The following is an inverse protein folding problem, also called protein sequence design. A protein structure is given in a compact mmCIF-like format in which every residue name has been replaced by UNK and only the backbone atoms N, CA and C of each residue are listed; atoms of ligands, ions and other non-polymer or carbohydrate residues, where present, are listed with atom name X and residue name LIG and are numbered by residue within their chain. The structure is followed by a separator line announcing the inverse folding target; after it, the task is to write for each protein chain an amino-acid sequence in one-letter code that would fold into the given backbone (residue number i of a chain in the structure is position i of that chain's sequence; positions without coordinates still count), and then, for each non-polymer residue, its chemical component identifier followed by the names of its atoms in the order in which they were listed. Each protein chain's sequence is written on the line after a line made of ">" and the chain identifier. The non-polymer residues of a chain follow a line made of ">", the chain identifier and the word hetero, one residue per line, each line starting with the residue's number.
data_IF_810881810332
#
_entry.id   IF_810881810332
#
_cell.length_a   1.000
_cell.length_b   1.000
_cell.length_c   1.000
_cell.angle_alpha   90.00
_cell.angle_beta   90.00
_cell.angle_gamma   90.00
#
_symmetry.space_group_name_H-M   'P 1'
#
loop_
_entity.id
_entity.type
_entity.pdbx_description
1 polymer ?
#
# COMPACT_ATOMS: atom_id res chain seq x y z
N UNK A 1 -0.97 19.07 2.26
CA UNK A 1 -1.83 19.53 3.95
C UNK A 1 -1.91 18.00 4.11
N UNK A 2 -1.21 17.44 5.24
CA UNK A 2 -1.15 15.97 5.48
C UNK A 2 -2.41 16.61 7.06
N UNK A 3 -2.96 15.44 6.95
CA UNK A 3 -4.15 15.15 7.80
C UNK A 3 -3.44 14.11 9.17
N UNK A 4 -2.76 15.14 10.18
CA UNK A 4 -2.55 14.67 11.52
C UNK A 4 -3.58 13.27 12.10
N UNK A 5 -3.34 12.13 12.15
CA UNK A 5 -4.32 11.33 12.43
C UNK A 5 -3.94 11.32 13.85
N UNK A 6 -5.21 11.95 14.97
CA UNK A 6 -4.54 12.19 16.38
C UNK A 6 -4.17 11.22 17.05
N UNK A 7 -3.41 10.50 18.04
CA UNK A 7 -3.27 9.25 18.38
C UNK A 7 -4.11 9.14 19.78
N UNK A 8 -5.61 8.91 19.60
CA UNK A 8 -6.75 8.92 20.85
C UNK A 8 -5.12 7.78 21.72
N UNK A 9 -4.94 8.69 22.74
CA UNK A 9 -4.08 7.91 24.12
C UNK A 9 -4.97 7.75 24.88
N UNK A 10 -5.16 6.14 25.48
CA UNK A 10 -5.85 5.26 26.03
C UNK A 10 -5.56 5.63 27.28
N UNK A 11 -4.40 5.75 27.64
CA UNK A 11 -3.65 5.82 29.40
C UNK A 11 -3.32 7.25 29.89
N UNK A 12 -4.07 7.25 31.78
CA UNK A 12 -3.15 8.87 31.87
C UNK A 12 -1.77 8.61 31.92
N UNK A 13 -1.07 8.05 32.00
CA UNK A 13 0.25 7.58 32.08
C UNK A 13 0.78 8.42 30.84
N UNK A 14 0.47 8.01 29.44
CA UNK A 14 0.98 8.38 28.03
C UNK A 14 0.54 10.09 28.11
N UNK A 15 -0.32 10.17 28.75
CA UNK A 15 -0.89 12.22 28.62
C UNK A 15 0.21 13.11 29.70
N UNK A 16 1.08 11.83 30.65
CA UNK A 16 1.94 12.76 31.38
C UNK A 16 2.89 13.11 31.06
N UNK A 17 3.63 11.85 30.04
CA UNK A 17 5.07 11.51 29.70
C UNK A 17 4.62 12.58 28.23
N UNK A 18 4.01 12.68 27.99
CA UNK A 18 3.68 13.61 26.46
C UNK A 18 3.55 15.24 27.06
N UNK A 19 2.79 15.50 28.07
CA UNK A 19 3.20 16.71 28.84
C UNK A 19 4.90 17.17 29.66
N UNK A 20 5.80 16.17 30.09
CA UNK A 20 6.57 16.06 30.34
C UNK A 20 7.76 16.75 28.93
N UNK A 21 7.50 15.68 28.11
CA UNK A 21 8.80 16.33 26.62
C UNK A 21 8.15 17.51 26.41
N UNK A 22 6.85 18.22 26.50
CA UNK A 22 6.34 19.58 25.73
C UNK A 22 7.15 20.38 26.56
N UNK A 23 6.99 20.35 27.58
CA UNK A 23 7.80 21.42 28.66
C UNK A 23 8.96 21.81 28.44
N UNK A 24 9.78 20.34 27.71
CA UNK A 24 11.15 20.68 27.23
C UNK A 24 11.38 21.02 25.92
N UNK A 25 10.34 21.27 25.10
CA UNK A 25 10.15 21.69 23.98
C UNK A 25 10.60 20.86 22.99
N UNK A 26 10.36 19.38 23.50
CA UNK A 26 10.43 17.94 22.71
C UNK A 26 8.69 17.42 22.15
N UNK A 27 8.68 17.43 20.68
CA UNK A 27 7.34 16.95 20.44
C UNK A 27 7.15 15.42 20.10
N UNK A 28 6.76 14.36 21.14
CA UNK A 28 6.84 12.87 20.90
C UNK A 28 6.21 12.81 19.79
N UNK A 29 6.51 12.33 18.20
CA UNK A 29 5.69 11.54 17.46
C UNK A 29 6.23 10.43 17.69
N UNK A 30 4.90 9.13 17.49
CA UNK A 30 4.86 8.09 17.35
C UNK A 30 5.73 7.50 15.93
N UNK A 31 7.04 6.94 16.39
CA UNK A 31 7.95 6.72 15.08
C UNK A 31 7.17 5.51 14.27
N UNK A 32 6.13 5.46 13.11
CA UNK A 32 5.80 4.44 12.48
C UNK A 32 6.67 3.81 12.08
N UNK A 33 7.16 2.75 12.31
CA UNK A 33 8.78 2.34 12.01
C UNK A 33 8.33 1.03 10.86
N UNK A 34 7.08 1.22 10.54
CA UNK A 34 6.84 0.73 9.14
C UNK A 34 7.13 1.27 7.82
N UNK A 35 6.63 2.59 7.73
CA UNK A 35 7.02 3.31 6.95
C UNK A 35 8.41 3.80 6.73
N UNK A 36 9.51 3.83 7.85
CA UNK A 36 10.74 4.36 8.02
C UNK A 36 11.28 2.92 7.34
N UNK A 37 11.24 1.43 7.22
CA UNK A 37 11.57 0.35 7.09
C UNK A 37 11.58 0.38 5.82
N UNK A 38 10.36 0.93 5.09
CA UNK A 38 10.20 0.63 3.31
C UNK A 38 10.75 2.16 2.39
N UNK A 39 10.38 2.99 3.65
CA UNK A 39 11.12 4.18 2.18
C UNK A 39 12.20 4.38 1.63
N UNK A 40 12.98 3.66 2.03
CA UNK A 40 14.63 3.75 2.13
C UNK A 40 14.71 2.93 0.19
N UNK A 41 13.73 1.79 -0.23
CA UNK A 41 13.60 1.49 -0.97
C UNK A 41 13.16 1.87 -2.31
N UNK A 42 12.27 3.53 -1.89
CA UNK A 42 11.87 3.63 -3.08
C UNK A 42 13.18 5.17 -3.55
N UNK A 43 14.43 5.28 -2.74
CA UNK A 43 15.13 6.18 -2.35
C UNK A 43 16.23 6.04 -4.48
N UNK A 44 16.23 4.83 -4.73
CA UNK A 44 16.70 4.89 -6.00
C UNK A 44 15.73 5.17 -7.18
N UNK A 45 14.38 5.57 -7.15
CA UNK A 45 13.65 5.39 -8.24
C UNK A 45 13.72 7.75 -8.53
N UNK A 46 13.73 7.53 -9.39
CA UNK A 46 13.40 9.31 -10.23
C UNK A 46 11.86 9.66 -9.39
N UNK A 47 12.33 10.83 -9.17
CA UNK A 47 10.53 12.20 -8.43
C UNK A 47 9.50 11.43 -9.20
N UNK A 48 9.93 11.58 -10.93
CA UNK A 48 8.43 11.58 -11.41
C UNK A 48 7.78 9.91 -11.06
N UNK A 49 8.62 8.70 -10.49
CA UNK A 49 7.92 7.68 -10.27
C UNK A 49 7.54 7.88 -8.89
N UNK A 50 8.42 8.35 -8.41
CA UNK A 50 7.85 8.21 -6.76
C UNK A 50 6.69 8.97 -6.91
N UNK A 51 6.09 9.94 -7.34
CA UNK A 51 4.83 10.88 -7.56
C UNK A 51 4.02 9.99 -8.31
N UNK A 52 4.30 9.37 -9.06
CA UNK A 52 3.34 8.24 -9.70
C UNK A 52 2.53 7.50 -8.26
N UNK A 53 3.68 6.62 -8.30
CA UNK A 53 3.38 4.99 -6.98
C UNK A 53 2.52 5.69 -5.76
N UNK A 54 2.76 6.85 -5.81
CA UNK A 54 2.58 7.63 -4.60
C UNK A 54 1.02 8.03 -4.73
N UNK A 55 0.64 8.87 -5.85
CA UNK A 55 -0.50 9.22 -5.99
C UNK A 55 -1.59 7.88 -6.58
N UNK A 56 -1.15 6.61 -7.30
CA UNK A 56 -1.75 5.20 -7.59
C UNK A 56 -1.64 4.69 -5.83
N UNK A 57 -0.89 4.55 -4.61
CA UNK A 57 -1.10 4.44 -3.55
C UNK A 57 -2.48 4.97 -2.58
N UNK A 58 -2.97 6.06 -2.99
CA UNK A 58 -4.02 7.00 -2.86
C UNK A 58 -5.15 6.35 -3.31
N UNK A 59 -5.72 5.81 -4.35
CA UNK A 59 -6.46 4.99 -4.98
C UNK A 59 -6.47 3.83 -5.06
N UNK A 60 -5.48 3.00 -4.87
CA UNK A 60 -5.22 1.75 -4.63
C UNK A 60 -5.51 1.48 -3.00
N UNK A 61 -5.91 -0.39 -3.21
CA UNK A 61 -5.56 -0.86 -2.06
C UNK A 61 -4.43 -1.05 -1.72
N UNK A 62 -3.49 -1.39 -2.56
CA UNK A 62 -2.26 -1.92 -3.06
C UNK A 62 -1.03 -0.35 -2.19
N UNK A 63 -0.06 -1.57 -1.44
CA UNK A 63 0.90 -0.61 -0.81
C UNK A 63 1.51 0.23 -1.55
N UNK A 64 2.57 1.08 -1.21
CA UNK A 64 3.71 1.58 -1.96
C UNK A 64 4.73 0.48 -2.36
N UNK A 65 5.04 -0.07 -1.93
CA UNK A 65 5.53 -1.50 -1.95
C UNK A 65 5.58 -2.28 -2.98
N UNK A 66 4.10 -2.99 -2.64
CA UNK A 66 3.27 -3.36 -4.06
C UNK A 66 3.60 -2.85 -5.21
N UNK A 67 3.05 -1.44 -5.23
CA UNK A 67 3.32 -0.55 -6.70
C UNK A 67 4.34 -0.53 -7.03
N UNK A 68 5.18 -0.61 -6.36
CA UNK A 68 7.15 -0.64 -6.46
C UNK A 68 7.84 -1.94 -7.11
N UNK A 69 6.87 -2.98 -6.31
CA UNK A 69 7.46 -4.40 -7.29
C UNK A 69 6.98 -4.69 -8.47
N UNK A 70 5.33 -4.19 -8.64
CA UNK A 70 4.82 -4.57 -10.04
C UNK A 70 5.68 -3.80 -10.85
N UNK A 71 6.16 -2.66 -10.61
CA UNK A 71 6.97 -1.64 -11.69
C UNK A 71 8.27 -2.39 -11.49
N UNK A 72 8.77 -2.87 -10.94
CA UNK A 72 10.37 -3.85 -10.89
C UNK A 72 9.90 -5.17 -11.71
N UNK A 73 8.50 -5.55 -11.71
CA UNK A 73 8.05 -6.83 -12.74
C UNK A 73 7.98 -6.63 -14.31
N UNK A 74 7.47 -5.66 -14.33
CA UNK A 74 6.94 -5.21 -15.73
C UNK A 74 8.75 -4.48 -16.53
N UNK A 75 9.63 -4.17 -15.56
CA UNK A 75 11.09 -3.84 -16.36
C UNK A 75 11.89 -4.91 -16.37
N UNK A 76 11.67 -6.07 -15.27
CA UNK A 76 11.90 -7.41 -15.44
C UNK A 76 11.68 -7.80 -16.79
N UNK A 77 10.13 -8.47 -16.99
CA UNK A 77 9.52 -8.78 -18.37
C UNK A 77 10.09 -8.22 -19.21
N UNK A 78 10.32 -6.47 -19.61
CA UNK A 78 10.74 -5.57 -20.83
C UNK A 78 12.26 -5.93 -21.24
N UNK A 79 12.93 -6.20 -19.66
CA UNK A 79 14.67 -6.71 -20.00
C UNK A 79 14.90 -8.16 -20.68
N UNK A 80 14.11 -9.00 -19.94
CA UNK A 80 14.27 -10.28 -20.42
C UNK A 80 13.54 -10.95 -21.52
N UNK A 81 12.84 -10.20 -22.22
CA UNK A 81 11.80 -10.27 -23.85
C UNK A 81 10.82 -10.92 -23.19
N UNK A 82 10.12 -11.51 -22.07
CA UNK A 82 8.93 -12.33 -21.58
C UNK A 82 8.23 -12.35 -22.42
N UNK A 83 7.72 -13.28 -23.07
CA UNK A 83 6.39 -13.19 -23.76
C UNK A 83 5.20 -13.58 -22.88
N UNK A 84 4.16 -13.40 -23.68
CA UNK A 84 2.52 -13.37 -22.62
C UNK A 84 2.28 -12.05 -22.64
N UNK A 85 1.01 -12.62 -21.79
CA UNK A 85 0.12 -11.29 -21.44
C UNK A 85 -0.32 -11.03 -20.05
N UNK A 86 -0.76 -9.87 -19.36
CA UNK A 86 -0.44 -9.72 -17.73
C UNK A 86 -2.14 -10.08 -17.84
N UNK A 87 -2.05 -10.78 -16.34
CA UNK A 87 -2.95 -10.95 -15.43
C UNK A 87 -3.30 -10.46 -14.23
N UNK A 88 -4.33 -9.82 -13.79
CA UNK A 88 -4.57 -9.78 -12.75
C UNK A 88 -6.31 -10.31 -12.32
N UNK A 89 -5.96 -11.24 -10.95
CA UNK A 89 -6.70 -11.89 -10.11
C UNK A 89 -7.21 -10.74 -9.27
N UNK A 90 -8.26 -10.54 -8.71
CA UNK A 90 -8.72 -9.99 -7.68
C UNK A 90 -8.31 -8.35 -7.77
N UNK A 91 -9.36 -7.69 -9.14
CA UNK A 91 -9.04 -6.66 -9.67
C UNK A 91 -9.78 -5.30 -9.02
N UNK A 92 -10.59 -5.88 -7.61
CA UNK A 92 -11.47 -4.07 -7.09
C UNK A 92 -12.06 -3.17 -7.92
N UNK A 93 -11.32 -2.24 -8.03
CA UNK A 93 -11.85 -1.03 -8.77
C UNK A 93 -10.98 -0.92 -10.18
N UNK A 94 -10.22 -1.67 -9.77
CA UNK A 94 -9.07 -1.52 -11.24
C UNK A 94 -7.85 -0.14 -11.34
N UNK A 95 -7.84 -0.14 -10.03
CA UNK A 95 -7.00 1.03 -10.01
C UNK A 95 -5.60 0.83 -10.20
N UNK A 96 -5.29 -0.58 -9.86
CA UNK A 96 -3.84 -1.23 -9.77
C UNK A 96 -3.60 -1.84 -11.45
N UNK A 97 -4.91 -2.01 -12.45
CA UNK A 97 -4.46 -2.40 -13.67
C UNK A 97 -4.79 -1.26 -14.12
N UNK A 98 -4.83 -0.01 -13.60
CA UNK A 98 -4.64 1.50 -14.61
C UNK A 98 -3.22 1.50 -14.41
N UNK A 99 -2.64 1.50 -13.01
CA UNK A 99 -1.07 1.50 -13.11
C UNK A 99 0.00 0.41 -13.56
N UNK A 100 -0.56 -0.40 -14.04
CA UNK A 100 -0.34 -1.63 -14.68
C UNK A 100 -0.10 -0.92 -16.14
N UNK A 101 -1.41 -0.77 -16.90
CA UNK A 101 -1.27 -0.04 -17.78
C UNK A 101 -0.45 1.14 -18.29
N UNK A 102 -0.29 2.49 -17.01
CA UNK A 102 0.32 3.34 -17.70
C UNK A 102 1.62 2.36 -17.62
N UNK A 103 2.70 1.73 -16.65
CA UNK A 103 3.59 1.08 -17.28
C UNK A 103 3.94 0.54 -18.08
N UNK A 104 3.08 -0.53 -18.61
CA UNK A 104 2.68 -1.31 -20.11
C UNK A 104 3.00 -0.23 -21.00
N UNK A 105 2.67 0.77 -21.31
CA UNK A 105 2.46 1.85 -22.39
C UNK A 105 4.00 2.56 -22.15
N UNK A 106 4.29 2.92 -21.01
CA UNK A 106 5.71 3.49 -20.89
C UNK A 106 6.84 2.82 -21.40
N UNK A 107 6.66 1.56 -20.81
CA UNK A 107 8.13 0.95 -20.95
C UNK A 107 7.88 0.53 -22.78
N UNK A 108 6.54 0.52 -23.45
CA UNK A 108 6.03 0.04 -24.48
C UNK A 108 6.20 -1.60 -24.69
N UNK A 109 5.73 -2.49 -23.79
CA UNK A 109 5.34 -3.88 -23.81
C UNK A 109 4.56 -4.14 -24.89
N UNK A 110 3.55 -3.81 -25.38
CA UNK A 110 2.53 -3.98 -26.06
C UNK A 110 1.93 -5.38 -25.91
N UNK A 111 1.59 -5.58 -24.37
CA UNK A 111 1.34 -7.01 -24.06
C UNK A 111 -0.30 -6.20 -23.65
N UNK A 112 -1.51 -7.54 -23.66
CA UNK A 112 -2.47 -7.31 -23.10
C UNK A 112 -2.54 -7.48 -21.88
N UNK A 113 -3.39 -6.70 -21.19
CA UNK A 113 -4.02 -6.49 -19.52
C UNK A 113 -5.32 -7.36 -19.78
N UNK A 114 -5.21 -8.37 -18.97
CA UNK A 114 -6.41 -9.07 -18.28
C UNK A 114 -6.77 -8.93 -16.74
N UNK A 115 -7.88 -8.61 -16.55
CA UNK A 115 -8.49 -8.52 -15.17
C UNK A 115 -9.42 -9.39 -15.13
N UNK A 116 -9.82 -10.06 -14.15
CA UNK A 116 -10.56 -11.00 -13.44
C UNK A 116 -11.23 -10.70 -11.56
N UNK A 117 -12.29 -10.24 -11.69
CA UNK A 117 -12.69 -10.58 -10.74
C UNK A 117 -14.29 -11.01 -10.61
N UNK A 118 -15.06 -11.17 -9.51
CA UNK A 118 -16.45 -11.60 -9.76
C UNK A 118 -16.99 -10.37 -9.70
N UNK A 119 -16.87 -9.21 -9.22
CA UNK A 119 -16.97 -7.79 -9.70
C UNK A 119 -18.70 -7.54 -8.56
N UNK A 120 -18.89 -8.79 -7.75
CA UNK A 120 -20.17 -9.06 -7.10
C UNK A 120 -19.84 -8.53 -5.40
N UNK A 121 -18.85 -8.02 -5.41
CA UNK A 121 -18.27 -7.65 -4.19
C UNK A 121 -17.74 -8.48 -3.42
N UNK A 122 -17.36 -8.48 -2.05
CA UNK A 122 -16.78 -9.69 -1.04
C UNK A 122 -18.07 -10.82 -1.42
N UNK A 123 -18.01 -11.62 -0.93
CA UNK A 123 -19.07 -13.24 -0.48
C UNK A 123 -18.95 -13.19 0.97
N UNK A 124 -19.94 -12.35 1.79
CA UNK A 124 -20.53 -12.20 3.05
C UNK A 124 -19.95 -13.53 3.91
N UNK A 125 -19.97 -14.94 3.36
CA UNK A 125 -19.47 -16.01 3.75
C UNK A 125 -18.13 -16.45 4.28
N UNK A 126 -17.14 -15.54 3.40
CA UNK A 126 -15.82 -16.09 3.30
C UNK A 126 -15.22 -15.18 4.42
N UNK A 127 -15.63 -13.83 5.09
CA UNK A 127 -15.27 -13.53 6.76
C UNK A 127 -15.19 -13.63 7.45
N UNK A 128 -16.22 -14.73 7.52
CA UNK A 128 -16.93 -15.19 9.12
C UNK A 128 -16.14 -16.17 9.41
N UNK A 129 -15.46 -16.66 9.06
CA UNK A 129 -14.60 -18.14 9.47
C UNK A 129 -13.08 -16.97 10.23
N UNK A 130 -12.40 -16.46 9.32
CA UNK A 130 -11.62 -15.62 10.12
C UNK A 130 -11.73 -14.71 11.22
N UNK A 131 -12.80 -14.19 10.53
CA UNK A 131 -13.38 -13.18 11.38
C UNK A 131 -13.73 -13.76 12.97
N UNK A 132 -14.43 -14.68 13.17
CA UNK A 132 -14.43 -15.46 14.43
C UNK A 132 -13.37 -15.91 14.83
N UNK A 133 -11.90 -16.27 14.38
CA UNK A 133 -10.69 -17.00 15.24
C UNK A 133 -10.29 -15.60 15.65
N UNK A 134 -10.26 -14.43 14.92
CA UNK A 134 -9.86 -13.00 15.41
C UNK A 134 -10.56 -12.74 16.70
N UNK A 135 -12.00 -12.92 16.87
CA UNK A 135 -12.84 -12.66 17.66
C UNK A 135 -12.26 -13.55 19.54
N UNK A 136 -11.93 -14.68 18.99
CA UNK A 136 -11.59 -15.63 19.82
C UNK A 136 -10.86 -15.82 20.70
N UNK A 137 -9.79 -14.87 20.09
CA UNK A 137 -8.23 -14.92 20.63
C UNK A 137 -8.21 -13.52 21.52
N UNK A 138 -9.66 -12.24 21.49
CA UNK A 138 -9.66 -11.38 22.08
C UNK A 138 -10.19 -11.49 23.98
N UNK A 139 -10.49 -12.95 24.01
CA UNK A 139 -11.45 -12.97 25.43
C UNK A 139 -10.70 -14.44 25.89
N UNK A 140 -9.25 -14.55 25.79
CA UNK A 140 -8.68 -15.59 26.60
C UNK A 140 -7.35 -14.79 27.65
#
# INVERSE_FOLDING_TARGET
>A
MVSSRELKLRSPLKKIIIKFFDVFGYELKRKNNFNDRWGNFIAELNEDRKKQIKYFQEITLASELNLWSIYQSLNHIKNENIEGDIVECGVYNGNTLAFIGEINDELNLNKKIWGYDTFDGFVENSFTDAAKLLKSDKNS
#
